data_IF_430166139040
#
_entry.id   IF_430166139040
#
_cell.length_a   1.000
_cell.length_b   1.000
_cell.length_c   1.000
_cell.angle_alpha   90.00
_cell.angle_beta   90.00
_cell.angle_gamma   90.00
#
_symmetry.space_group_name_H-M   'P 1'
#
loop_
_entity.id
_entity.type
_entity.pdbx_description
1 polymer ?
#
# COMPACT_ATOMS: atom_id res chain seq x y z
N UNK A 1 -7.52 -21.02 51.48
CA UNK A 1 -7.10 -21.61 50.45
C UNK A 1 -8.15 -21.33 49.33
N UNK A 2 -7.90 -20.31 48.63
CA UNK A 2 -8.71 -19.69 47.73
C UNK A 2 -8.34 -20.44 46.11
N UNK A 3 -9.23 -21.79 45.62
CA UNK A 3 -8.87 -22.23 44.48
C UNK A 3 -9.20 -21.05 43.44
N UNK A 4 -8.37 -20.85 42.85
CA UNK A 4 -8.28 -20.14 41.08
C UNK A 4 -8.65 -21.05 40.34
N UNK A 5 -10.29 -21.02 39.73
CA UNK A 5 -10.27 -21.90 38.73
C UNK A 5 -9.66 -21.69 37.36
N UNK A 6 -9.10 -22.40 36.16
CA UNK A 6 -9.01 -22.20 35.16
C UNK A 6 -9.66 -21.06 34.33
N UNK A 7 -8.82 -19.99 34.04
CA UNK A 7 -9.53 -18.81 33.81
C UNK A 7 -9.62 -19.95 31.73
N UNK A 8 -10.61 -19.08 31.72
CA UNK A 8 -11.28 -19.89 29.97
C UNK A 8 -10.21 -19.25 29.18
N UNK A 9 -9.62 -20.21 28.40
CA UNK A 9 -8.82 -19.68 27.76
C UNK A 9 -9.56 -19.09 26.47
N UNK A 10 -8.98 -18.12 26.42
CA UNK A 10 -9.27 -17.03 25.06
C UNK A 10 -9.37 -17.56 24.00
N UNK A 11 -10.44 -18.18 23.55
CA UNK A 11 -10.06 -18.73 22.35
C UNK A 11 -9.53 -17.40 21.10
N UNK A 12 -7.98 -17.69 20.56
CA UNK A 12 -7.48 -16.66 19.77
C UNK A 12 -8.41 -16.99 18.70
N UNK A 13 -9.43 -15.82 18.79
CA UNK A 13 -10.68 -16.08 17.42
C UNK A 13 -9.98 -16.13 15.99
N UNK A 14 -10.22 -16.91 15.45
CA UNK A 14 -9.87 -17.00 14.22
C UNK A 14 -10.22 -15.75 13.31
N UNK A 15 -9.83 -14.52 13.51
CA UNK A 15 -10.56 -13.04 12.71
C UNK A 15 -11.68 -13.67 11.30
N UNK A 16 -12.56 -13.95 11.20
CA UNK A 16 -13.43 -14.22 10.24
C UNK A 16 -13.11 -13.26 8.47
N UNK A 17 -13.19 -13.81 7.48
CA UNK A 17 -12.20 -13.73 6.40
C UNK A 17 -13.28 -12.00 6.27
N UNK A 18 -13.92 -11.82 6.63
CA UNK A 18 -14.73 -10.49 6.57
C UNK A 18 -14.40 -9.24 7.06
N UNK A 19 -13.54 -9.82 8.59
CA UNK A 19 -12.46 -9.26 9.61
C UNK A 19 -11.55 -8.69 8.54
N UNK A 20 -10.96 -9.31 8.28
CA UNK A 20 -9.50 -9.37 7.80
C UNK A 20 -9.52 -8.54 6.51
N UNK A 21 -10.74 -8.43 5.51
CA UNK A 21 -10.66 -7.29 4.66
C UNK A 21 -11.12 -6.50 5.03
N UNK A 22 -11.87 -6.22 5.90
CA UNK A 22 -12.48 -4.70 6.57
C UNK A 22 -10.88 -3.80 7.12
N UNK A 23 -9.98 -5.30 7.68
CA UNK A 23 -8.84 -4.54 8.43
C UNK A 23 -8.08 -4.00 7.04
N UNK A 24 -7.88 -4.86 6.27
CA UNK A 24 -6.83 -4.74 4.75
C UNK A 24 -7.32 -3.51 4.54
N UNK A 25 -9.12 -2.82 4.12
CA UNK A 25 -9.49 -1.82 3.75
C UNK A 25 -8.73 -0.41 5.00
N UNK A 26 -9.24 -0.86 6.20
CA UNK A 26 -8.70 0.48 7.22
C UNK A 26 -7.39 0.50 6.94
N UNK A 27 -6.13 -0.41 7.21
CA UNK A 27 -5.02 -0.40 7.02
C UNK A 27 -5.05 0.85 5.47
N UNK A 28 -5.51 0.55 4.37
CA UNK A 28 -4.87 0.66 3.18
C UNK A 28 -5.26 2.25 2.93
N UNK A 29 -6.59 2.83 4.30
CA UNK A 29 -7.07 3.99 3.87
C UNK A 29 -6.27 5.07 4.98
N UNK A 30 -6.15 4.23 6.29
CA UNK A 30 -5.22 4.94 7.25
C UNK A 30 -4.06 5.07 7.11
N UNK A 31 -3.49 3.83 6.52
CA UNK A 31 -1.70 4.33 5.82
C UNK A 31 -1.71 4.61 4.74
N UNK A 32 -2.71 5.86 4.40
CA UNK A 32 -2.20 6.22 3.54
C UNK A 32 -1.72 5.75 2.01
N UNK A 33 -2.09 4.79 1.94
CA UNK A 33 -1.42 4.30 0.47
C UNK A 33 -2.39 4.61 -1.10
N UNK A 34 -3.69 4.75 -0.83
CA UNK A 34 -4.52 5.93 -1.63
C UNK A 34 -3.79 7.22 -1.96
N UNK A 35 -3.42 7.79 -1.40
CA UNK A 35 -2.74 9.34 -1.66
C UNK A 35 -1.72 9.36 -2.73
N UNK A 36 -1.12 8.29 -3.13
CA UNK A 36 0.22 8.04 -4.14
C UNK A 36 0.08 6.89 -5.28
N UNK A 37 -1.22 5.67 -4.58
CA UNK A 37 -0.75 4.47 -5.42
C UNK A 37 -2.74 4.75 -6.01
N UNK A 38 -3.56 5.67 -6.03
CA UNK A 38 -4.83 5.84 -6.82
C UNK A 38 -4.68 7.04 -7.41
N UNK A 39 -4.85 7.65 -8.28
CA UNK A 39 -4.85 8.33 -9.72
C UNK A 39 -6.05 9.38 -9.15
N UNK A 40 -5.59 10.71 -7.94
CA UNK A 40 -6.28 12.00 -7.97
C UNK A 40 -7.17 12.15 -6.81
N UNK A 41 -6.75 10.71 -5.77
CA UNK A 41 -6.90 10.69 -4.51
C UNK A 41 -7.22 11.58 -3.57
N UNK A 42 -5.96 12.54 -3.47
CA UNK A 42 -5.68 13.41 -3.00
C UNK A 42 -6.25 14.87 -3.87
N UNK A 43 -6.34 14.96 -4.44
CA UNK A 43 -7.28 16.43 -5.06
C UNK A 43 -8.57 16.32 -5.18
N UNK A 44 -9.40 14.79 -4.96
CA UNK A 44 -10.24 14.51 -5.00
C UNK A 44 -10.82 14.67 -3.53
N UNK A 45 -10.13 15.05 -2.55
CA UNK A 45 -10.42 14.64 -1.02
C UNK A 45 -10.83 13.06 -0.20
N UNK A 46 -10.27 12.25 -1.36
CA UNK A 46 -10.14 10.80 -1.12
C UNK A 46 -12.06 10.49 -1.34
N UNK A 47 -12.67 11.07 -2.33
CA UNK A 47 -13.97 11.00 -3.06
C UNK A 47 -13.33 10.55 -4.06
N UNK A 48 -12.93 9.14 -3.92
CA UNK A 48 -12.56 8.49 -5.56
C UNK A 48 -13.38 6.50 -5.38
N UNK A 49 -13.82 6.44 -5.74
CA UNK A 49 -14.85 5.53 -6.11
C UNK A 49 -13.70 4.14 -5.90
N UNK A 50 -14.10 3.01 -4.80
CA UNK A 50 -13.24 2.08 -4.47
C UNK A 50 -12.80 1.09 -5.82
N UNK A 51 -13.45 0.62 -6.74
CA UNK A 51 -13.16 -0.08 -8.15
C UNK A 51 -11.42 0.70 -8.74
N UNK A 52 -11.86 1.86 -8.43
CA UNK A 52 -10.54 2.90 -8.95
C UNK A 52 -9.22 2.91 -8.04
N UNK A 53 -9.33 2.43 -7.04
CA UNK A 53 -8.39 2.38 -5.60
C UNK A 53 -7.25 1.60 -6.07
N UNK A 54 -5.71 1.84 -5.54
CA UNK A 54 -4.94 0.97 -6.19
C UNK A 54 -4.15 0.93 -7.21
N UNK A 55 -4.62 1.67 -8.17
CA UNK A 55 -4.35 1.70 -9.61
C UNK A 55 -3.01 2.13 -9.84
N UNK A 56 -2.18 3.15 -9.12
CA UNK A 56 -1.02 3.35 -9.52
C UNK A 56 -1.53 5.31 -9.35
N UNK A 57 -0.78 6.12 -9.74
CA UNK A 57 -0.67 7.44 -9.84
C UNK A 57 -0.94 7.93 -11.28
N UNK A 58 -1.16 7.05 -12.29
CA UNK A 58 -1.70 6.93 -13.47
C UNK A 58 -0.16 7.57 -14.54
N UNK A 59 -0.53 8.57 -14.61
CA UNK A 59 0.13 9.36 -15.52
C UNK A 59 1.28 10.35 -14.82
N UNK A 60 0.63 10.92 -13.79
CA UNK A 60 1.31 11.49 -12.53
C UNK A 60 2.27 10.80 -11.93
N UNK A 61 3.89 11.72 -12.09
CA UNK A 61 5.39 11.41 -11.72
C UNK A 61 5.60 12.34 -10.66
N UNK A 62 6.57 11.37 -9.69
CA UNK A 62 6.49 12.47 -8.41
C UNK A 62 8.39 12.78 -9.14
N UNK A 63 8.80 14.14 -8.81
CA UNK A 63 9.75 14.66 -9.20
C UNK A 63 10.97 15.37 -8.44
N UNK A 64 11.75 14.73 -8.00
CA UNK A 64 12.62 15.67 -6.85
C UNK A 64 14.35 15.38 -7.40
N UNK A 65 15.05 15.58 -7.31
CA UNK A 65 16.52 15.55 -6.81
C UNK A 65 17.40 13.67 -7.22
N UNK A 66 16.07 12.50 -6.52
CA UNK A 66 16.60 11.15 -6.88
C UNK A 66 16.12 10.72 -8.63
N UNK A 67 15.53 12.05 -9.31
CA UNK A 67 14.63 11.51 -10.38
C UNK A 67 12.95 11.74 -10.36
N UNK A 68 12.17 10.45 -11.25
CA UNK A 68 10.83 10.83 -11.02
C UNK A 68 10.78 9.23 -10.79
N UNK A 69 9.84 8.87 -10.15
CA UNK A 69 9.10 7.85 -9.63
C UNK A 69 7.28 7.96 -9.95
N UNK A 70 6.64 6.92 -10.41
CA UNK A 70 5.70 7.24 -10.74
C UNK A 70 4.90 5.70 -9.39
N UNK A 71 3.96 5.86 -8.90
CA UNK A 71 3.17 5.00 -7.86
C UNK A 71 2.87 3.86 -8.47
N UNK A 72 3.21 2.41 -7.97
CA UNK A 72 2.57 1.57 -8.46
C UNK A 72 1.34 0.86 -8.45
N UNK A 73 0.94 0.23 -9.30
CA UNK A 73 -0.17 -0.37 -9.29
C UNK A 73 -0.47 -1.48 -8.53
N UNK A 74 -0.76 -1.78 -7.38
CA UNK A 74 -0.66 -2.39 -6.29
C UNK A 74 -1.53 -3.77 -6.37
N UNK A 75 -2.42 -3.46 -7.33
CA UNK A 75 -3.50 -4.56 -7.70
C UNK A 75 -2.82 -5.48 -8.24
N UNK A 76 -1.97 -5.10 -9.08
CA UNK A 76 -1.31 -5.93 -9.95
C UNK A 76 0.09 -5.89 -9.28
N UNK A 77 0.52 -5.66 -8.21
CA UNK A 77 1.69 -6.18 -7.79
C UNK A 77 1.75 -7.22 -6.95
N UNK A 78 0.52 -7.18 -5.96
CA UNK A 78 0.43 -8.15 -5.08
C UNK A 78 -0.03 -9.57 -6.09
N UNK A 79 -0.37 -9.94 -7.13
CA UNK A 79 -0.40 -11.24 -7.93
C UNK A 79 0.68 -11.43 -7.73
N UNK A 80 2.01 -11.26 -7.70
CA UNK A 80 3.07 -11.51 -8.18
C UNK A 80 3.99 -12.39 -6.97
N UNK A 81 2.86 -12.16 -5.45
CA UNK A 81 3.66 -12.62 -4.43
C UNK A 81 2.87 -13.97 -3.64
N UNK A 82 2.85 -14.85 -3.28
CA UNK A 82 1.60 -15.44 -2.46
C UNK A 82 2.26 -14.57 -1.07
N UNK A 83 0.81 -14.84 -0.16
CA UNK A 83 0.71 -14.10 1.47
C UNK A 83 2.20 -13.56 1.76
N UNK A 84 2.48 -15.01 2.04
CA UNK A 84 3.91 -14.69 3.06
C UNK A 84 5.06 -14.11 2.00
N UNK A 85 5.26 -14.60 1.11
CA UNK A 85 6.21 -13.67 -0.34
C UNK A 85 5.62 -12.22 0.41
N UNK A 86 4.51 -11.77 -0.21
CA UNK A 86 4.31 -10.05 0.34
C UNK A 86 4.69 -9.69 1.87
N UNK A 87 4.45 -10.42 2.55
CA UNK A 87 4.93 -10.15 4.33
C UNK A 87 6.75 -9.85 4.10
N UNK A 88 7.24 -10.71 3.67
CA UNK A 88 8.62 -10.89 2.89
C UNK A 88 9.36 -9.34 2.32
N UNK A 89 8.35 -9.54 1.05
CA UNK A 89 8.62 -8.52 0.47
C UNK A 89 8.60 -6.95 1.06
N UNK A 90 7.45 -6.70 2.04
CA UNK A 90 7.03 -5.57 2.39
C UNK A 90 7.73 -5.17 3.15
N UNK A 91 8.55 -5.98 4.37
CA UNK A 91 9.64 -5.97 4.93
C UNK A 91 10.94 -5.97 4.59
N UNK A 92 10.97 -6.09 3.35
CA UNK A 92 12.58 -5.49 2.99
C UNK A 92 12.47 -4.62 1.84
N UNK A 93 11.37 -4.30 1.47
CA UNK A 93 11.12 -2.93 0.54
C UNK A 93 11.87 -1.87 1.14
N UNK A 94 12.98 -1.60 -0.41
CA UNK A 94 13.56 -0.17 0.29
C UNK A 94 13.36 0.57 -1.70
N UNK A 95 11.80 1.31 -1.59
CA UNK A 95 11.89 2.31 -2.80
C UNK A 95 12.38 3.35 -2.23
N UNK A 96 12.68 4.17 -4.02
CA UNK A 96 12.75 5.66 -4.00
C UNK A 96 11.57 6.39 -3.79
N UNK A 97 12.38 7.91 -2.79
CA UNK A 97 11.05 8.69 -2.48
C UNK A 97 9.79 8.78 -3.59
N UNK A 98 8.74 9.55 -3.45
CA UNK A 98 8.11 9.59 -2.43
C UNK A 98 7.61 8.75 -1.05
N UNK A 99 7.99 7.32 -1.71
CA UNK A 99 7.38 6.14 -0.90
C UNK A 99 7.99 6.15 0.59
N UNK A 100 6.95 6.20 1.55
CA UNK A 100 7.53 5.94 3.20
C UNK A 100 7.65 4.28 3.52
N UNK A 101 8.98 3.80 2.65
CA UNK A 101 9.01 2.26 2.62
C UNK A 101 9.19 1.92 4.31
N UNK A 102 9.82 2.81 4.91
CA UNK A 102 10.18 2.59 6.66
C UNK A 102 8.70 1.98 7.11
N UNK A 103 7.74 2.88 7.13
CA UNK A 103 6.61 2.62 7.53
C UNK A 103 5.49 1.28 7.30
N UNK A 104 6.08 1.03 6.11
CA UNK A 104 5.71 -0.13 5.43
C UNK A 104 6.04 -1.28 6.25
N UNK A 105 7.48 -1.51 6.61
CA UNK A 105 8.36 -2.36 7.25
C UNK A 105 7.97 -2.41 8.51
N UNK A 106 7.46 -1.29 9.33
CA UNK A 106 7.49 -1.29 10.53
C UNK A 106 5.58 -2.06 11.03
N UNK A 107 5.04 -1.97 10.08
CA UNK A 107 3.87 -2.51 9.77
C UNK A 107 3.55 -3.76 10.31
N UNK A 108 2.68 -4.25 10.89
CA UNK A 108 2.72 -5.84 11.31
C UNK A 108 2.24 -6.64 10.82
N UNK A 109 3.12 -7.54 10.88
CA UNK A 109 2.64 -8.80 9.75
C UNK A 109 0.93 -9.17 9.79
N UNK A 110 0.52 -9.22 10.94
CA UNK A 110 -1.18 -9.48 10.56
C UNK A 110 -1.61 -8.17 9.91
N UNK A 111 -0.99 -6.95 10.15
CA UNK A 111 -1.83 -6.13 8.86
C UNK A 111 -1.28 -5.99 7.53
N UNK A 112 -0.17 -6.16 7.54
CA UNK A 112 0.46 -6.70 5.73
C UNK A 112 -0.53 -8.01 4.98
N UNK A 113 -1.10 -8.94 5.91
CA UNK A 113 -1.81 -9.41 5.43
C UNK A 113 -3.33 -9.32 5.24
N UNK A 114 -3.66 -8.34 6.12
CA UNK A 114 -4.79 -8.21 5.91
C UNK A 114 -4.85 -7.23 4.52
N UNK A 115 -3.98 -5.98 4.38
CA UNK A 115 -3.90 -5.60 3.32
C UNK A 115 -3.60 -5.66 1.84
N UNK A 116 -2.67 -7.49 1.75
CA UNK A 116 -2.84 -8.64 1.13
C UNK A 116 -4.79 -8.89 0.51
N UNK A 117 -4.67 -9.38 1.57
CA UNK A 117 -5.86 -10.29 1.13
C UNK A 117 -6.78 -9.26 0.79
N UNK A 118 -6.75 -7.62 1.59
CA UNK A 118 -7.91 -6.61 0.80
C UNK A 118 -7.35 -6.26 -0.56
N UNK A 119 -6.53 -6.09 -0.90
CA UNK A 119 -5.56 -5.65 -2.53
C UNK A 119 -6.26 -7.31 -3.65
N UNK A 120 -5.69 -8.16 -3.43
CA UNK A 120 -5.95 -9.66 -3.86
C UNK A 120 -7.72 -9.15 -4.35
N UNK A 121 -8.89 -9.03 -3.06
CA UNK A 121 -10.42 -8.74 -3.40
C UNK A 121 -10.79 -7.89 -4.24
N UNK A 122 -9.77 -6.85 -4.23
CA UNK A 122 -10.42 -5.73 -5.26
C UNK A 122 -9.87 -6.40 -6.85
N UNK A 123 -9.27 -7.28 -6.75
CA UNK A 123 -8.85 -8.45 -8.12
C UNK A 123 -8.09 -7.31 -8.89
N UNK A 124 -7.07 -7.77 -10.16
CA UNK A 124 -6.24 -7.48 -11.02
C UNK A 124 -7.16 -6.16 -12.01
N UNK A 125 -6.53 -5.20 -12.08
CA UNK A 125 -7.29 -4.44 -13.12
C UNK A 125 -6.16 -2.98 -13.59
N UNK A 126 -6.24 -2.01 -14.16
CA UNK A 126 -5.89 -1.18 -14.75
C UNK A 126 -4.07 -1.59 -15.35
N UNK A 127 -3.02 -0.41 -15.42
CA UNK A 127 -2.11 -0.88 -16.31
C UNK A 127 -0.77 -0.93 -15.58
N UNK A 128 0.55 -1.64 -15.53
CA UNK A 128 1.09 -1.44 -15.38
C UNK A 128 2.16 0.36 -14.20
N UNK A 129 2.49 0.21 -13.54
CA UNK A 129 2.90 2.13 -13.52
C UNK A 129 3.96 2.55 -14.80
N UNK A 130 4.35 3.55 -15.04
CA UNK A 130 5.45 4.07 -15.95
C UNK A 130 6.83 4.21 -15.42
N UNK A 131 7.57 3.89 -16.23
CA UNK A 131 9.22 3.06 -15.71
C UNK A 131 9.66 4.43 -15.01
N UNK A 132 10.54 4.28 -13.60
CA UNK A 132 11.44 5.43 -13.67
C UNK A 132 12.36 6.51 -14.32
N UNK A 133 12.12 7.19 -13.85
CA UNK A 133 13.16 8.61 -15.02
C UNK A 133 14.10 9.21 -14.10
N UNK A 134 15.45 8.82 -14.61
CA UNK A 134 16.76 9.50 -14.26
C UNK A 134 16.69 10.87 -13.64
N UNK A 135 17.14 11.15 -12.85
CA UNK A 135 17.65 12.92 -12.71
C UNK A 135 17.73 13.22 -13.31
N UNK A 136 18.85 13.18 -14.68
CA UNK A 136 19.07 14.24 -15.67
C UNK A 136 18.20 14.37 -16.80
N UNK A 137 17.01 13.24 -16.69
CA UNK A 137 16.30 13.49 -17.89
C UNK A 137 15.06 14.47 -17.58
N UNK A 138 14.34 14.17 -18.60
CA UNK A 138 12.87 15.21 -18.35
C UNK A 138 11.78 14.11 -18.44
N UNK A 139 11.11 14.19 -17.31
CA UNK A 139 9.58 13.47 -17.72
C UNK A 139 8.73 13.88 -18.55
N UNK A 140 7.66 12.95 -18.92
CA UNK A 140 6.15 13.38 -19.59
C UNK A 140 5.73 14.38 -18.32
N UNK A 141 4.97 15.23 -18.03
CA UNK A 141 3.56 15.69 -17.75
C UNK A 141 2.26 15.08 -17.75
N UNK A 142 1.51 14.74 -16.63
CA UNK A 142 1.75 16.15 -15.89
C UNK A 142 2.79 15.17 -14.50
N UNK A 143 3.66 16.23 -13.70
CA UNK A 143 4.73 16.05 -12.58
C UNK A 143 4.71 16.44 -11.63
N UNK A 144 4.43 15.90 -9.95
CA UNK A 144 4.50 16.63 -9.12
C UNK A 144 5.83 17.33 -8.62
N UNK A 145 6.51 18.32 -8.36
CA UNK A 145 7.89 18.79 -7.38
C UNK A 145 7.63 18.71 -6.21
N UNK A 146 8.56 17.50 -5.91
CA UNK A 146 9.14 17.27 -4.67
C UNK A 146 10.34 17.63 -4.17
N UNK A 147 10.55 18.53 -3.30
CA UNK A 147 11.78 18.72 -2.61
C UNK A 147 11.91 17.38 -1.36
N UNK A 148 13.17 17.05 -1.23
CA UNK A 148 13.66 16.82 -0.22
C UNK A 148 13.99 17.50 1.24
N UNK A 149 12.95 17.58 1.78
CA UNK A 149 12.99 18.48 2.90
C UNK A 149 14.00 18.27 3.87
N UNK A 150 14.76 18.77 4.27
CA UNK A 150 16.56 18.43 4.70
C UNK A 150 15.86 18.93 5.91
#
# INVERSE_FOLDING_TARGET
MISIGPWLADSADAESGAQALERGRYMVLTGHCNNCHTAGYTKREGNVPEKEWLLGSGPLGYRGPWGTTYSSNLRLTVQNFTEDEWVRYAKALKSRPPMPWWSLQDTTEQDLRAMYRFIKHLGPAGQPAKPYVPADQAPDRPYELRQLVQ
#
